data_IF_294598612726
#
_entry.id   IF_294598612726
#
_cell.length_a   1.000
_cell.length_b   1.000
_cell.length_c   1.000
_cell.angle_alpha   90.00
_cell.angle_beta   90.00
_cell.angle_gamma   90.00
#
_symmetry.space_group_name_H-M   'P 1'
#
loop_
_entity.id
_entity.type
_entity.pdbx_description
1 polymer ?
#
# COMPACT_ATOMS: atom_id res chain seq x y z
N UNK A 1 7.39 13.52 3.89
CA UNK A 1 6.89 12.16 3.25
C UNK A 1 7.07 11.32 5.04
N UNK A 2 6.52 10.09 4.85
CA UNK A 2 6.83 9.14 6.49
C UNK A 2 7.35 7.89 5.50
N UNK A 3 8.38 7.46 6.35
CA UNK A 3 8.64 6.13 6.23
C UNK A 3 8.35 5.46 7.33
N UNK A 4 8.37 3.92 6.59
CA UNK A 4 8.56 2.93 7.34
C UNK A 4 8.28 1.64 6.63
N UNK A 5 8.58 0.39 7.54
CA UNK A 5 9.17 -0.94 7.01
C UNK A 5 7.82 -1.93 7.33
N UNK A 6 7.85 -2.31 5.74
CA UNK A 6 6.79 -3.96 5.75
C UNK A 6 6.89 -4.42 7.03
N UNK A 7 5.47 -4.99 7.59
CA UNK A 7 5.53 -6.35 8.57
C UNK A 7 5.51 -7.27 7.90
N UNK A 8 5.15 -7.56 6.67
CA UNK A 8 5.07 -8.73 5.80
C UNK A 8 6.26 -9.19 5.18
N UNK A 9 7.24 -8.37 4.95
CA UNK A 9 8.38 -8.90 3.87
C UNK A 9 9.70 -7.91 4.14
N UNK A 10 9.51 -7.04 4.98
CA UNK A 10 10.48 -6.07 5.56
C UNK A 10 11.34 -5.03 4.31
N UNK A 11 10.45 -4.78 3.05
CA UNK A 11 10.77 -3.37 2.72
C UNK A 11 10.17 -2.16 3.36
N UNK A 12 11.09 -1.08 2.23
CA UNK A 12 11.03 -0.13 2.72
C UNK A 12 9.31 0.78 2.14
N UNK A 13 8.80 1.57 2.71
CA UNK A 13 7.47 1.88 2.15
C UNK A 13 6.91 3.29 2.19
N UNK A 14 6.62 4.21 1.85
CA UNK A 14 6.15 5.73 2.02
C UNK A 14 4.96 5.33 3.10
N UNK A 15 5.42 5.51 4.24
CA UNK A 15 3.99 5.32 5.15
C UNK A 15 3.61 4.11 6.28
N UNK A 16 3.49 3.90 7.51
CA UNK A 16 2.90 2.65 8.01
C UNK A 16 1.45 2.46 7.27
N UNK A 17 0.76 3.18 6.87
CA UNK A 17 -0.85 2.66 6.27
C UNK A 17 -0.71 2.43 5.01
N UNK A 18 -0.01 3.00 3.80
CA UNK A 18 0.14 2.34 2.33
C UNK A 18 0.45 1.28 2.39
N UNK A 19 0.20 0.57 1.02
CA UNK A 19 0.34 -0.56 0.23
C UNK A 19 1.76 -0.76 0.38
N UNK A 20 2.42 -1.95 0.30
CA UNK A 20 3.74 -2.34 0.23
C UNK A 20 3.96 -2.72 -1.33
N UNK A 21 4.65 -2.01 -1.63
CA UNK A 21 5.11 -2.56 -3.23
C UNK A 21 5.57 -3.54 -3.23
N UNK A 22 6.49 -4.24 -2.74
CA UNK A 22 7.32 -5.55 -2.53
C UNK A 22 5.85 -6.97 -2.57
N UNK A 23 5.47 -6.63 -1.35
CA UNK A 23 4.21 -7.98 -1.03
C UNK A 23 2.82 -7.28 -1.61
N UNK A 24 2.10 -6.52 -1.83
CA UNK A 24 1.40 -5.87 -1.71
C UNK A 24 0.25 -5.69 -0.61
N UNK A 25 0.95 -6.12 0.48
CA UNK A 25 0.72 -5.62 1.92
C UNK A 25 -0.25 -4.46 2.15
N UNK A 26 -1.29 -4.73 2.23
CA UNK A 26 -2.09 -3.16 2.67
C UNK A 26 -2.63 -3.24 4.31
N UNK A 27 -2.12 -2.48 5.26
CA UNK A 27 -2.35 -2.29 6.54
C UNK A 27 -3.83 -1.72 6.55
N UNK A 28 -4.25 -0.56 5.86
CA UNK A 28 -5.24 0.31 5.24
C UNK A 28 -6.62 -0.72 5.10
N UNK A 29 -6.55 -1.70 4.00
CA UNK A 29 -6.99 -2.50 3.52
C UNK A 29 -8.43 -3.26 4.15
N UNK A 30 -9.44 -2.95 4.30
CA UNK A 30 -10.63 -3.11 5.21
C UNK A 30 -11.32 -2.62 6.21
N UNK A 31 -9.94 -1.79 6.89
CA UNK A 31 -10.16 -0.90 8.10
C UNK A 31 -10.37 -1.34 9.19
N UNK A 32 -9.93 -2.90 9.57
CA UNK A 32 -10.21 -3.87 10.75
C UNK A 32 -9.61 -4.25 11.33
N UNK A 33 -8.51 -4.64 10.67
CA UNK A 33 -7.33 -5.11 11.51
C UNK A 33 -6.74 -4.22 11.88
N UNK A 34 -6.83 -4.01 13.86
CA UNK A 34 -6.13 -3.03 14.01
C UNK A 34 -4.67 -3.27 15.03
N UNK A 35 -4.57 -4.67 14.61
CA UNK A 35 -3.02 -5.23 15.26
C UNK A 35 -2.38 -5.11 13.63
N UNK A 36 -2.52 -5.68 12.96
CA UNK A 36 -1.75 -5.20 11.71
C UNK A 36 -1.61 -3.69 11.59
N UNK A 37 -2.25 -2.91 11.36
CA UNK A 37 -1.96 -1.32 11.76
C UNK A 37 -1.28 -1.16 12.99
N UNK A 38 -1.59 -1.37 14.18
CA UNK A 38 -0.13 -0.93 15.07
C UNK A 38 1.13 -1.46 15.22
N UNK A 39 1.26 -2.70 14.05
CA UNK A 39 2.78 -3.17 13.84
C UNK A 39 3.00 -2.19 12.65
N UNK A 40 2.40 -2.18 11.69
CA UNK A 40 3.04 -1.23 10.86
C UNK A 40 2.95 -0.27 11.17
N UNK A 41 2.39 0.74 12.08
CA UNK A 41 2.36 1.68 12.44
C UNK A 41 3.97 1.87 13.60
N UNK A 42 4.25 1.14 14.38
CA UNK A 42 5.11 0.41 15.27
C UNK A 42 6.45 0.65 14.43
N UNK A 43 6.95 -0.19 13.60
CA UNK A 43 7.53 -0.09 12.06
C UNK A 43 7.71 1.32 11.36
N UNK A 44 7.57 2.08 11.79
CA UNK A 44 7.68 3.14 10.84
C UNK A 44 8.69 4.87 11.46
N UNK A 45 9.31 5.07 11.27
CA UNK A 45 10.16 6.34 11.38
C UNK A 45 9.82 6.98 12.76
N UNK A 46 8.51 7.26 12.95
CA UNK A 46 7.77 7.45 14.41
C UNK A 46 8.45 7.57 15.88
N UNK A 47 8.45 6.01 15.43
CA UNK A 47 9.24 5.34 16.58
C UNK A 47 10.90 4.74 16.40
N UNK A 48 10.87 4.61 15.15
CA UNK A 48 12.68 3.96 14.67
C UNK A 48 13.32 4.86 13.82
N UNK A 49 14.52 5.15 14.09
CA UNK A 49 15.67 5.78 13.01
C UNK A 49 15.77 4.92 11.98
N UNK A 50 16.22 6.14 10.71
CA UNK A 50 16.35 5.16 9.25
C UNK A 50 17.39 3.88 9.87
N UNK A 51 18.72 3.94 10.22
CA UNK A 51 19.14 2.68 10.40
C UNK A 51 18.50 1.56 10.87
N UNK A 52 17.78 1.71 12.20
CA UNK A 52 17.13 0.98 12.93
C UNK A 52 15.90 -0.07 12.33
N UNK A 53 15.15 1.04 11.27
CA UNK A 53 14.40 0.39 10.68
C UNK A 53 14.93 -0.19 9.21
N UNK A 54 16.29 0.07 8.64
CA UNK A 54 16.82 -1.02 7.90
C UNK A 54 17.21 -2.16 8.08
N UNK A 55 17.75 -2.11 9.72
CA UNK A 55 17.89 -3.54 10.15
C UNK A 55 16.99 -4.16 10.34
N UNK A 56 15.58 -3.90 10.95
CA UNK A 56 14.06 -4.11 11.46
C UNK A 56 14.04 -4.79 9.94
N UNK A 57 13.64 -4.19 8.81
CA UNK A 57 13.61 -4.80 7.29
C UNK A 57 14.41 -6.01 7.07
N UNK A 58 15.70 -5.57 6.98
CA UNK A 58 16.64 -7.32 6.87
C UNK A 58 16.55 -8.22 7.53
N UNK A 59 15.66 -7.91 8.89
CA UNK A 59 15.52 -8.75 9.81
C UNK A 59 14.10 -9.69 9.17
N UNK A 60 13.20 -9.13 9.27
CA UNK A 60 12.12 -9.42 8.22
C UNK A 60 12.27 -10.59 7.18
N UNK A 61 13.23 -10.19 6.58
CA UNK A 61 13.24 -10.17 4.36
C UNK A 61 13.96 -11.73 5.36
N UNK A 62 14.73 -11.92 6.32
CA UNK A 62 15.92 -12.86 6.27
C UNK A 62 15.12 -13.93 7.10
N UNK A 63 13.33 -13.47 7.36
CA UNK A 63 12.96 -14.37 8.98
C UNK A 63 13.45 -14.29 9.85
N UNK A 64 14.44 -13.55 10.48
CA UNK A 64 14.54 -13.21 11.32
C UNK A 64 13.64 -12.89 12.54
N UNK A 65 13.43 -13.66 13.56
CA UNK A 65 12.46 -12.86 14.27
C UNK A 65 12.73 -11.48 15.05
N UNK A 66 11.68 -10.54 15.01
CA UNK A 66 11.36 -8.95 15.75
C UNK A 66 10.68 -9.08 16.59
N UNK A 67 11.40 -8.90 17.72
CA UNK A 67 10.68 -8.74 18.44
C UNK A 67 10.00 -7.16 18.65
N UNK A 68 8.55 -7.41 19.02
CA UNK A 68 7.47 -5.98 19.54
C UNK A 68 7.77 -5.97 20.42
N UNK A 69 7.77 -4.66 21.45
CA UNK A 69 6.91 -4.45 22.78
C UNK A 69 5.65 -4.80 22.74
N UNK A 70 5.07 -5.58 23.15
CA UNK A 70 3.77 -6.37 23.21
C UNK A 70 2.88 -4.59 23.98
N UNK A 71 3.40 -4.16 25.46
CA UNK A 71 2.88 -3.14 26.06
C UNK A 71 2.84 -1.88 24.95
N UNK A 72 3.54 -1.69 24.18
CA UNK A 72 3.42 -0.74 23.10
C UNK A 72 2.29 -0.77 22.06
N UNK A 73 2.55 -2.11 21.81
CA UNK A 73 1.69 -2.47 20.41
C UNK A 73 -0.04 -2.42 20.83
N UNK A 74 -0.34 -2.96 22.15
CA UNK A 74 -1.33 -2.87 23.00
C UNK A 74 -1.98 -1.51 23.03
N UNK A 75 -1.16 -0.45 23.30
CA UNK A 75 -1.80 0.96 23.44
C UNK A 75 -1.89 1.53 22.14
N UNK A 76 -0.97 1.41 20.90
CA UNK A 76 -1.28 1.70 19.71
C UNK A 76 -2.70 0.92 18.91
N UNK A 77 -2.69 -0.10 19.70
CA UNK A 77 -4.10 -0.90 19.21
C UNK A 77 -5.61 -0.30 19.63
N UNK A 78 -5.41 0.26 21.24
CA UNK A 78 -6.42 1.14 21.89
C UNK A 78 -6.54 2.53 20.88
N UNK A 79 -5.64 3.11 21.16
CA UNK A 79 -5.35 4.36 20.09
C UNK A 79 -5.81 4.23 18.85
N UNK A 80 -5.57 3.58 17.99
CA UNK A 80 -6.59 3.05 16.55
C UNK A 80 -7.72 2.31 16.83
N UNK A 81 -8.20 2.08 17.66
CA UNK A 81 -9.61 1.72 17.95
C UNK A 81 -10.84 3.31 17.92
N UNK A 82 -9.72 4.12 18.99
CA UNK A 82 -10.65 5.24 19.37
C UNK A 82 -10.76 6.44 18.39
N UNK A 83 -9.96 6.35 17.19
CA UNK A 83 -9.84 7.33 16.22
C UNK A 83 -11.18 7.04 15.59
N UNK A 84 -11.67 8.29 15.47
CA UNK A 84 -13.20 8.30 14.74
C UNK A 84 -13.17 8.44 13.13
N UNK A 85 -12.09 8.41 12.48
CA UNK A 85 -11.87 8.39 10.97
C UNK A 85 -10.88 7.27 10.44
N UNK A 86 -11.60 6.42 9.65
CA UNK A 86 -10.67 5.26 9.02
C UNK A 86 -9.61 5.59 8.40
N UNK A 87 -8.64 5.08 9.05
CA UNK A 87 -7.34 4.98 8.16
C UNK A 87 -7.32 4.00 6.50
N UNK A 88 -7.17 5.32 5.49
CA UNK A 88 -7.19 5.34 4.14
C UNK A 88 -5.87 5.02 3.95
N UNK A 89 -5.82 3.98 3.25
CA UNK A 89 -4.47 4.03 2.54
C UNK A 89 -4.91 4.71 1.21
N UNK A 90 -3.67 5.82 0.66
CA UNK A 90 -3.60 6.86 -0.28
C UNK A 90 -3.81 5.58 -1.80
N UNK A 91 -3.40 4.31 -1.65
CA UNK A 91 -3.05 3.83 -2.80
C UNK A 91 -4.93 3.36 -3.59
N UNK A 92 -4.03 4.10 -5.14
CA UNK A 92 -5.22 3.77 -6.14
C UNK A 92 -5.46 2.25 -6.53
N UNK A 93 -6.14 1.82 -6.55
CA UNK A 93 -6.26 0.30 -6.90
C UNK A 93 -5.53 0.19 -8.22
N UNK A 94 -4.64 -0.24 -8.62
CA UNK A 94 -3.93 -0.74 -9.83
C UNK A 94 -4.74 -1.31 -10.95
N UNK A 95 -5.78 -0.67 -11.08
CA UNK A 95 -6.30 -0.74 -12.24
C UNK A 95 -7.52 0.22 -12.19
N UNK A 96 -7.06 1.68 -12.59
CA UNK A 96 -8.16 2.49 -12.92
C UNK A 96 -8.90 2.49 -13.87
N UNK A 97 -10.03 2.79 -13.69
CA UNK A 97 -11.26 2.67 -14.22
C UNK A 97 -11.09 3.69 -15.75
N UNK A 98 -10.62 4.50 -15.53
CA UNK A 98 -9.87 5.49 -16.11
C UNK A 98 -8.82 4.94 -17.13
N UNK A 99 -7.73 4.52 -16.88
CA UNK A 99 -6.77 3.64 -17.94
C UNK A 99 -7.54 2.93 -18.40
N UNK A 100 -8.72 1.94 -17.95
CA UNK A 100 -9.66 0.85 -19.44
C UNK A 100 -10.42 1.90 -20.62
N UNK A 101 -11.04 3.01 -19.72
CA UNK A 101 -11.63 3.56 -20.20
C UNK A 101 -10.84 4.22 -21.67
N UNK A 102 -10.05 5.06 -21.52
CA UNK A 102 -8.86 5.56 -22.23
C UNK A 102 -8.35 4.75 -23.61
N UNK A 103 -7.92 3.12 -22.96
CA UNK A 103 -7.88 2.15 -23.99
C UNK A 103 -9.14 2.13 -24.76
N UNK A 104 -10.32 1.68 -24.47
CA UNK A 104 -11.54 1.49 -24.77
C UNK A 104 -11.73 2.69 -25.84
N UNK A 105 -11.72 3.91 -25.36
CA UNK A 105 -11.75 4.94 -26.53
C UNK A 105 -10.93 4.93 -27.66
N UNK A 106 -9.64 4.30 -27.43
CA UNK A 106 -8.64 4.35 -28.45
C UNK A 106 -8.63 3.36 -29.64
N UNK A 107 -9.50 2.13 -29.06
CA UNK A 107 -9.96 0.77 -29.85
C UNK A 107 -11.35 1.46 -30.52
N UNK A 108 -12.16 2.15 -30.10
CA UNK A 108 -13.18 2.48 -30.87
C UNK A 108 -12.95 2.89 -31.51
N UNK A 109 -12.14 4.49 -31.77
CA UNK A 109 -11.53 5.74 -32.59
C UNK A 109 -10.48 5.14 -33.69
N UNK A 110 -9.75 3.78 -33.68
CA UNK A 110 -9.72 2.99 -34.43
C UNK A 110 -10.27 2.26 -35.01
N UNK A 111 -11.24 1.63 -34.61
CA UNK A 111 -12.09 0.67 -35.81
C UNK A 111 -12.98 1.99 -36.39
N UNK A 112 -13.47 2.72 -36.03
CA UNK A 112 -14.11 3.89 -36.68
C UNK A 112 -13.05 4.43 -37.81
N UNK A 113 -11.83 4.70 -37.38
CA UNK A 113 -11.13 5.57 -38.80
C UNK A 113 -10.41 3.88 -39.74
N UNK A 114 -10.73 2.84 -39.56
CA UNK A 114 -10.47 1.84 -40.47
C UNK A 114 -11.94 1.34 -41.53
N UNK A 115 -12.57 1.68 -40.94
CA UNK A 115 -14.21 1.41 -41.30
C UNK A 115 -14.13 2.84 -42.18
N UNK A 116 -14.21 4.53 -41.31
CA UNK A 116 -14.19 5.17 -42.75
C UNK A 116 -13.36 4.90 -43.66
N UNK A 117 -11.86 4.90 -43.68
CA UNK A 117 -11.13 4.69 -44.63
C UNK A 117 -11.25 3.19 -45.55
N UNK A 118 -12.09 2.14 -45.29
CA UNK A 118 -12.45 1.06 -45.91
C UNK A 118 -13.71 1.54 -47.27
N UNK A 119 -14.15 2.24 -46.47
CA UNK A 119 -15.76 2.84 -46.90
C UNK A 119 -15.61 3.47 -48.02
N UNK A 120 -14.08 4.84 -48.03
CA UNK A 120 -13.62 5.01 -49.22
C UNK A 120 -13.19 4.99 -50.22
N UNK A 121 -12.72 3.71 -50.21
CA UNK A 121 -11.49 2.94 -50.98
C UNK A 121 -12.56 2.05 -52.49
N UNK A 122 -13.43 1.78 -51.56
CA UNK A 122 -14.54 1.17 -52.55
C UNK A 122 -15.25 2.55 -53.53
#
# INVERSE_FOLDING_TARGET
MSVAVCVGCGETKEGAFEPCDGCGLDPARGGTDRMLQARSLLLSERFFGEESLKELGRKIRTGEPVSYDTGRLSQLVEELKTQKLPVISRSTPGCSIVTWSVLGMLVVLAAGLAYLYGSWRH
#
